data_IF_874638074270
#
_entry.id   IF_874638074270
#
_cell.length_a   1.000
_cell.length_b   1.000
_cell.length_c   1.000
_cell.angle_alpha   90.00
_cell.angle_beta   90.00
_cell.angle_gamma   90.00
#
_symmetry.space_group_name_H-M   'P 1'
#
loop_
_entity.id
_entity.type
_entity.pdbx_description
1 polymer ?
#
# COMPACT_ATOMS: atom_id res chain seq x y z
N UNK A 1 9.79 11.28 2.65
CA UNK A 1 10.88 10.63 4.23
C UNK A 1 10.94 9.37 3.98
N UNK A 2 11.47 8.16 4.71
CA UNK A 2 11.60 6.86 4.78
C UNK A 2 11.52 6.70 6.58
N UNK A 3 10.05 5.78 7.31
CA UNK A 3 10.49 5.46 8.45
C UNK A 3 10.15 3.58 8.49
N UNK A 4 11.17 3.25 9.79
CA UNK A 4 10.84 2.05 10.08
C UNK A 4 9.45 1.35 10.73
N UNK A 5 8.42 0.50 10.81
CA UNK A 5 7.36 0.62 11.64
C UNK A 5 7.10 -0.92 11.33
N UNK A 6 5.69 -1.48 11.67
CA UNK A 6 5.20 -2.85 12.16
C UNK A 6 3.95 -2.45 11.02
N UNK A 7 3.42 -3.98 10.53
CA UNK A 7 1.82 -4.26 10.45
C UNK A 7 1.54 -5.90 10.63
N UNK A 8 1.10 -5.77 11.69
CA UNK A 8 0.60 -6.67 13.07
C UNK A 8 2.47 -6.73 13.54
N UNK A 9 2.90 -8.34 13.72
CA UNK A 9 4.39 -8.80 13.80
C UNK A 9 5.55 -8.34 12.58
N UNK A 10 5.14 -8.24 11.59
CA UNK A 10 5.93 -7.75 10.45
C UNK A 10 7.08 -6.49 10.14
N UNK A 11 7.86 -6.06 10.44
CA UNK A 11 8.74 -5.13 10.34
C UNK A 11 8.35 -4.52 8.55
N UNK A 12 8.22 -3.39 8.71
CA UNK A 12 8.33 -2.38 6.80
C UNK A 12 8.72 -1.59 7.16
N UNK A 13 9.17 -1.09 5.73
CA UNK A 13 9.70 0.70 5.52
C UNK A 13 8.56 0.95 5.27
N UNK A 14 7.86 1.95 5.73
CA UNK A 14 6.97 3.02 5.11
C UNK A 14 7.87 4.27 4.98
N UNK A 15 7.29 4.93 3.12
CA UNK A 15 7.83 6.18 2.47
C UNK A 15 6.38 6.94 2.84
N UNK A 16 6.60 8.22 3.30
CA UNK A 16 6.23 9.09 3.72
C UNK A 16 6.30 9.89 2.38
N UNK A 17 4.80 10.33 2.18
CA UNK A 17 4.90 11.36 0.63
C UNK A 17 3.82 12.00 0.95
N UNK A 18 3.38 13.35 1.18
CA UNK A 18 2.55 14.35 1.27
C UNK A 18 1.91 14.80 -0.16
N UNK A 19 2.74 14.50 -1.19
CA UNK A 19 2.07 14.69 -2.32
C UNK A 19 1.19 13.47 -3.47
N UNK A 20 1.07 12.33 -2.54
CA UNK A 20 0.51 10.79 -3.34
C UNK A 20 -1.11 11.08 -2.55
N UNK A 21 -1.75 11.09 -3.25
CA UNK A 21 -3.49 11.06 -3.21
C UNK A 21 -3.86 9.44 -2.85
N UNK A 22 -3.09 8.69 -2.61
CA UNK A 22 -3.53 7.46 -2.23
C UNK A 22 -2.07 6.58 -1.54
N UNK A 23 -2.88 5.41 -0.62
CA UNK A 23 -1.27 5.26 0.33
C UNK A 23 -1.31 3.88 -0.53
N UNK A 24 -0.12 3.63 -0.77
CA UNK A 24 0.39 2.01 -1.59
C UNK A 24 0.82 0.68 -0.75
N UNK A 25 0.45 -0.30 -1.24
CA UNK A 25 0.66 -1.29 -0.62
C UNK A 25 1.22 -2.12 -1.69
N UNK A 26 2.78 -2.94 -1.23
CA UNK A 26 3.26 -3.96 -1.93
C UNK A 26 2.27 -5.22 -1.81
N UNK A 27 1.67 -5.49 -3.55
CA UNK A 27 1.29 -6.89 -3.57
C UNK A 27 1.21 -7.80 -2.67
N UNK A 28 2.87 -7.99 -2.65
CA UNK A 28 3.78 -9.56 -1.95
C UNK A 28 3.43 -9.06 -0.78
N UNK A 29 3.34 -8.04 -0.33
CA UNK A 29 3.35 -7.83 1.48
C UNK A 29 1.75 -8.10 1.87
N UNK A 30 0.87 -7.79 1.07
CA UNK A 30 -0.51 -8.19 1.45
C UNK A 30 -0.75 -9.93 1.07
N UNK A 31 0.24 -10.50 0.36
CA UNK A 31 -0.32 -12.14 0.29
C UNK A 31 0.43 -12.48 1.49
N UNK A 32 1.62 -12.06 1.69
CA UNK A 32 2.53 -12.68 2.87
C UNK A 32 2.00 -12.62 4.56
N UNK A 33 1.07 -11.12 4.53
CA UNK A 33 0.72 -10.98 6.09
C UNK A 33 -0.70 -11.19 5.68
N UNK A 34 -1.43 -12.07 4.84
CA UNK A 34 -2.59 -12.18 4.37
C UNK A 34 -3.91 -11.24 4.48
N UNK A 35 -3.55 -10.24 4.32
CA UNK A 35 -4.31 -8.92 4.35
C UNK A 35 -5.82 -9.24 3.42
N UNK A 36 -6.65 -8.97 4.20
CA UNK A 36 -7.93 -8.60 3.71
C UNK A 36 -7.66 -8.11 2.35
N UNK A 37 -7.84 -8.47 1.09
CA UNK A 37 -7.99 -7.74 0.02
C UNK A 37 -9.45 -7.85 -0.99
N UNK A 38 -10.03 -6.53 -1.09
CA UNK A 38 -11.27 -6.19 -1.88
C UNK A 38 -11.26 -5.85 -3.20
N UNK A 39 -11.37 -6.64 -4.19
CA UNK A 39 -11.11 -6.87 -5.53
C UNK A 39 -11.94 -5.41 -5.59
N UNK A 40 -11.71 -4.56 -6.42
CA UNK A 40 -11.91 -3.46 -6.84
C UNK A 40 -12.10 -3.06 -8.62
N UNK A 41 -13.18 -2.50 -9.27
CA UNK A 41 -13.35 -2.59 -10.60
C UNK A 41 -11.79 -1.93 -10.97
N UNK A 42 -10.94 -1.71 -12.20
CA UNK A 42 -9.38 -1.88 -11.61
C UNK A 42 -9.58 0.16 -11.95
N UNK A 43 -9.20 0.43 -11.07
CA UNK A 43 -8.46 2.19 -10.79
C UNK A 43 -6.96 2.11 -11.39
N UNK A 44 -7.03 3.01 -12.58
CA UNK A 44 -5.56 3.35 -12.69
C UNK A 44 -5.12 4.31 -12.03
N UNK A 45 -4.37 4.17 -11.49
CA UNK A 45 -3.51 5.40 -10.44
C UNK A 45 -2.58 5.73 -11.26
N UNK A 46 -2.40 6.93 -11.50
CA UNK A 46 -1.01 7.65 -12.27
C UNK A 46 0.07 7.71 -11.39
N UNK A 47 1.09 7.19 -12.13
CA UNK A 47 2.24 7.53 -10.99
C UNK A 47 2.86 8.46 -11.17
N UNK A 48 3.90 9.05 -10.37
CA UNK A 48 4.41 10.58 -10.51
C UNK A 48 5.49 11.02 -11.87
N UNK A 49 5.81 9.52 -12.25
CA UNK A 49 6.08 9.19 -13.88
C UNK A 49 5.94 9.16 -15.31
N UNK A 50 4.37 9.71 -15.04
CA UNK A 50 2.99 9.15 -15.66
C UNK A 50 2.76 7.93 -16.31
N UNK A 51 3.64 7.05 -15.99
CA UNK A 51 2.90 5.57 -16.08
C UNK A 51 1.96 5.33 -15.46
N UNK A 52 0.69 5.01 -15.82
CA UNK A 52 -0.69 4.37 -15.09
C UNK A 52 -0.60 2.98 -14.77
N UNK A 53 -0.88 2.42 -13.53
CA UNK A 53 -0.62 1.38 -12.94
C UNK A 53 -1.94 0.85 -12.38
N UNK A 54 -2.58 -0.46 -12.71
CA UNK A 54 -3.58 -1.10 -12.20
C UNK A 54 -3.40 -1.49 -10.76
N UNK A 55 -4.22 -1.03 -9.65
CA UNK A 55 -4.15 -1.61 -8.29
C UNK A 55 -4.91 -3.09 -8.57
N UNK A 56 -4.67 -4.00 -7.84
CA UNK A 56 -5.20 -5.39 -7.53
C UNK A 56 -6.03 -5.15 -6.51
N UNK A 57 -6.57 -4.51 -6.03
CA UNK A 57 -7.73 -3.92 -4.83
C UNK A 57 -7.23 -3.27 -4.35
N UNK A 58 -7.98 -3.64 -3.21
CA UNK A 58 -7.89 -2.29 -2.05
C UNK A 58 -8.04 -3.09 -0.56
N UNK A 59 -6.88 -2.51 0.24
CA UNK A 59 -6.82 -3.38 1.64
C UNK A 59 -7.38 -1.96 2.76
N UNK A 60 -8.40 -2.29 3.50
CA UNK A 60 -8.94 -1.25 4.27
C UNK A 60 -8.25 -1.49 5.72
N UNK A 61 -8.24 -0.88 6.61
CA UNK A 61 -8.25 -1.20 7.91
C UNK A 61 -6.37 -1.50 8.36
N UNK A 62 -5.91 -0.65 7.66
CA UNK A 62 -4.40 -1.55 7.57
C UNK A 62 -3.53 -0.37 8.89
N UNK A 63 -3.39 -1.28 9.98
CA UNK A 63 -2.89 -0.46 10.97
C UNK A 63 -1.22 -0.83 11.25
N UNK A 64 -0.96 0.70 11.03
CA UNK A 64 1.27 0.90 11.01
C UNK A 64 1.42 1.17 12.64
N UNK A 65 2.22 0.00 13.16
CA UNK A 65 2.61 0.58 14.40
C UNK A 65 4.08 1.13 14.27
N UNK A 66 4.89 2.14 15.15
CA UNK A 66 6.09 2.68 15.60
C UNK A 66 7.27 1.65 15.80
#
# INVERSE_FOLDING_TARGET
MKIKGTIGSKEVIILVDSGATHNFLSFHLVQQLALPLTTTTSYGVMMGIGISMKGKGICRGVCISM
#
